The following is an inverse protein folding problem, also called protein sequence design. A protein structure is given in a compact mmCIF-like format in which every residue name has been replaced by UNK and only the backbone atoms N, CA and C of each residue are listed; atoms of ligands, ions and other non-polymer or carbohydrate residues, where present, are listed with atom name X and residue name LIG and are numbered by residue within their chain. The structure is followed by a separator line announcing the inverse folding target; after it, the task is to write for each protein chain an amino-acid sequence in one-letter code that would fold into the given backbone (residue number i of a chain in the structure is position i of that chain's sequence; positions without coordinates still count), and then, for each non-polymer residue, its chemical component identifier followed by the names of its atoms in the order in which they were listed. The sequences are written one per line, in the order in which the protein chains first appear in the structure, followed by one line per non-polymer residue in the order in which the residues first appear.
data_IF_823377113334
#
_entry.id   IF_823377113334
#
_cell.length_a   1.000
_cell.length_b   1.000
_cell.length_c   1.000
_cell.angle_alpha   90.00
_cell.angle_beta   90.00
_cell.angle_gamma   90.00
#
_symmetry.space_group_name_H-M   'P 1'
#
loop_
_entity.id
_entity.type
_entity.pdbx_description
1 polymer ?
#
# COMPACT_ATOMS: atom_id res chain seq x y z
N UNK A 1 14.38 11.54 19.17
CA UNK A 1 12.98 11.71 18.47
C UNK A 1 13.37 11.04 16.66
N UNK A 2 12.59 10.10 16.44
CA UNK A 2 12.71 10.17 15.00
C UNK A 2 11.75 10.83 14.29
N UNK A 3 12.31 12.01 14.02
CA UNK A 3 11.44 12.65 12.71
C UNK A 3 11.26 11.94 11.58
N UNK A 4 9.91 11.57 11.94
CA UNK A 4 9.28 11.18 10.22
C UNK A 4 9.67 12.39 8.86
N UNK A 5 10.76 12.67 8.56
CA UNK A 5 10.71 13.22 7.05
C UNK A 5 11.46 12.81 6.20
N UNK A 6 10.15 12.97 4.88
CA UNK A 6 11.08 12.49 3.43
C UNK A 6 11.17 11.53 2.98
N UNK A 7 9.65 10.44 3.23
CA UNK A 7 9.89 8.91 2.44
C UNK A 7 9.71 9.77 1.00
N UNK A 8 10.76 8.68 0.00
CA UNK A 8 10.32 8.98 -1.53
C UNK A 8 9.53 7.41 -1.43
N UNK A 9 8.66 7.36 -2.42
CA UNK A 9 7.36 6.54 -2.76
C UNK A 9 7.89 6.31 -4.72
N UNK A 10 7.96 4.93 -4.80
CA UNK A 10 8.28 4.40 -6.10
C UNK A 10 7.17 3.33 -6.48
N UNK A 11 5.92 3.99 -7.07
CA UNK A 11 5.24 2.76 -7.85
C UNK A 11 5.28 2.61 -8.96
N UNK A 12 5.81 1.54 -9.73
CA UNK A 12 5.20 0.76 -10.94
C UNK A 12 4.31 -0.47 -11.14
N UNK A 13 3.63 -0.82 -12.30
CA UNK A 13 2.70 -1.37 -12.58
C UNK A 13 2.63 -1.51 -14.55
N UNK A 14 2.80 -2.37 -14.76
CA UNK A 14 3.09 -3.37 -16.12
C UNK A 14 1.95 -3.64 -16.16
N UNK A 15 1.69 -3.06 -17.75
CA UNK A 15 0.55 -3.03 -18.52
C UNK A 15 0.20 -4.27 -19.28
N UNK A 16 -0.88 -5.31 -19.52
CA UNK A 16 -0.45 -6.26 -19.89
C UNK A 16 -0.04 -6.67 -20.98
N UNK A 17 1.23 -7.67 -21.18
CA UNK A 17 2.08 -7.57 -22.05
C UNK A 17 1.07 -8.07 -23.24
N UNK A 18 1.77 -7.18 -24.20
CA UNK A 18 0.61 -7.50 -25.44
C UNK A 18 0.69 -8.83 -25.92
N UNK A 19 -0.62 -9.90 -25.74
CA UNK A 19 -0.59 -10.73 -26.97
C UNK A 19 0.30 -12.00 -26.25
N UNK A 20 -0.45 -12.77 -26.09
CA UNK A 20 -0.35 -14.41 -25.85
C UNK A 20 1.65 -14.89 -25.76
N UNK A 21 1.51 -15.10 -24.52
CA UNK A 21 2.35 -17.10 -24.88
C UNK A 21 1.55 -17.86 -25.22
N UNK A 22 1.25 -17.76 -26.68
CA UNK A 22 0.59 -19.00 -27.09
C UNK A 22 0.53 -20.76 -26.46
N UNK A 23 -0.04 -20.52 -25.03
CA UNK A 23 0.02 -22.03 -24.24
C UNK A 23 -0.92 -22.17 -23.59
N UNK A 24 -1.69 -21.27 -23.27
CA UNK A 24 -2.93 -20.94 -22.35
C UNK A 24 -4.32 -20.34 -22.45
N UNK A 25 -4.31 -20.45 -24.09
CA UNK A 25 -5.74 -19.61 -24.79
C UNK A 25 -5.86 -20.68 -24.95
N UNK A 26 -6.56 -21.49 -24.17
CA UNK A 26 -8.27 -22.48 -25.13
C UNK A 26 -9.32 -22.50 -24.13
N UNK A 27 -10.27 -20.96 -23.89
CA UNK A 27 -11.71 -21.24 -23.80
C UNK A 27 -12.03 -19.58 -23.63
N UNK A 28 -12.56 -19.02 -24.84
CA UNK A 28 -13.54 -18.11 -24.77
C UNK A 28 -14.68 -18.79 -24.65
N UNK A 29 -15.59 -17.81 -23.89
CA UNK A 29 -17.09 -17.37 -24.26
C UNK A 29 -17.92 -16.33 -22.61
N UNK A 30 -18.44 -15.14 -23.59
CA UNK A 30 -19.15 -14.65 -22.89
C UNK A 30 -18.65 -13.83 -21.58
N UNK A 31 -18.80 -12.37 -22.60
CA UNK A 31 -18.92 -11.03 -21.33
C UNK A 31 -20.73 -11.40 -21.20
N UNK A 32 -20.75 -11.52 -19.62
CA UNK A 32 -22.00 -11.35 -19.51
C UNK A 32 -21.25 -10.74 -17.74
N UNK A 33 -22.18 -9.47 -16.74
CA UNK A 33 -21.64 -9.17 -16.05
C UNK A 33 -21.95 -9.83 -14.65
N UNK A 34 -20.57 -9.64 -13.86
CA UNK A 34 -20.26 -11.12 -13.18
C UNK A 34 -20.28 -9.59 -11.79
N UNK A 35 -20.87 -9.46 -10.76
CA UNK A 35 -21.11 -9.26 -9.42
C UNK A 35 -20.75 -10.78 -9.20
N UNK A 36 -19.08 -11.02 -8.23
CA UNK A 36 -18.98 -11.96 -7.83
C UNK A 36 -19.46 -12.23 -6.11
N UNK A 37 -20.79 -12.53 -6.86
CA UNK A 37 -21.92 -13.60 -5.87
C UNK A 37 -21.74 -15.28 -6.14
N UNK A 38 -20.86 -15.67 -4.57
CA UNK A 38 -20.03 -16.81 -4.25
C UNK A 38 -19.60 -17.02 -3.35
N UNK A 39 -20.26 -16.90 -2.22
CA UNK A 39 -20.04 -17.66 -0.87
C UNK A 39 -19.35 -19.18 -1.28
N UNK A 40 -17.84 -19.13 -1.43
CA UNK A 40 -17.06 -20.41 -0.92
C UNK A 40 -16.99 -20.24 0.65
N UNK A 41 -18.00 -21.41 1.05
CA UNK A 41 -18.17 -22.11 2.25
C UNK A 41 -17.29 -22.69 2.97
N UNK A 42 -15.55 -22.09 2.59
CA UNK A 42 -14.49 -22.04 3.40
C UNK A 42 -15.01 -21.38 4.74
N UNK A 43 -15.31 -21.94 5.91
CA UNK A 43 -16.30 -21.71 7.17
C UNK A 43 -15.06 -20.79 7.79
N UNK A 44 -15.90 -19.84 7.99
CA UNK A 44 -14.88 -18.59 8.34
C UNK A 44 -14.41 -19.20 10.12
N UNK A 45 -13.32 -19.88 9.79
CA UNK A 45 -12.49 -19.46 11.26
C UNK A 45 -11.76 -18.60 11.79
N UNK A 46 -12.63 -17.99 12.88
CA UNK A 46 -11.98 -16.95 13.50
C UNK A 46 -11.03 -17.41 14.11
N UNK A 47 -9.91 -16.82 13.91
CA UNK A 47 -8.89 -17.08 14.43
C UNK A 47 -9.19 -17.09 16.02
N UNK A 48 -10.11 -16.12 16.69
CA UNK A 48 -10.31 -15.17 17.92
C UNK A 48 -10.28 -16.76 18.65
N UNK A 49 -9.92 -17.07 19.93
CA UNK A 49 -10.08 -17.21 21.17
C UNK A 49 -10.99 -17.17 21.88
N UNK A 50 -11.31 -17.92 22.44
CA UNK A 50 -12.73 -17.79 23.76
C UNK A 50 -12.27 -16.84 24.67
N UNK A 51 -12.05 -15.18 24.74
CA UNK A 51 -12.14 -14.20 25.50
C UNK A 51 -11.59 -13.07 24.49
N UNK A 52 -11.74 -13.33 23.05
CA UNK A 52 -11.20 -12.15 21.78
C UNK A 52 -11.97 -11.43 22.10
N UNK A 53 -12.02 -10.14 22.08
CA UNK A 53 -12.69 -8.53 21.60
C UNK A 53 -12.44 -8.84 19.89
N UNK A 54 -13.93 -9.02 19.13
CA UNK A 54 -13.42 -9.03 17.96
C UNK A 54 -14.65 -8.06 17.67
N UNK A 55 -13.75 -7.26 16.80
CA UNK A 55 -14.57 -5.59 16.59
C UNK A 55 -14.65 -5.77 14.41
N UNK A 56 -15.82 -5.16 14.49
CA UNK A 56 -16.61 -5.16 12.90
C UNK A 56 -15.64 -3.99 12.19
N UNK A 57 -15.29 -4.80 10.91
CA UNK A 57 -14.36 -4.56 10.08
C UNK A 57 -14.54 -2.52 9.73
N UNK A 58 -15.99 -2.39 9.59
CA UNK A 58 -16.59 -1.22 9.29
C UNK A 58 -16.43 -0.59 10.49
N UNK A 59 -16.39 -0.55 11.71
CA UNK A 59 -16.31 0.01 12.92
C UNK A 59 -14.98 0.60 13.00
N UNK A 60 -13.94 -0.36 12.93
CA UNK A 60 -12.64 0.17 12.98
C UNK A 60 -12.05 1.20 11.82
N UNK A 61 -12.92 1.34 10.72
CA UNK A 61 -12.69 1.76 9.38
C UNK A 61 -13.29 3.37 10.21
N UNK A 62 -14.50 3.32 10.77
CA UNK A 62 -15.57 4.63 11.54
C UNK A 62 -14.63 4.99 12.38
N UNK A 63 -13.58 4.19 13.48
CA UNK A 63 -12.66 4.89 14.29
C UNK A 63 -11.97 5.63 13.81
N UNK A 64 -10.75 4.92 12.74
CA UNK A 64 -9.73 5.72 11.63
C UNK A 64 -10.14 6.69 11.52
N UNK A 65 -11.56 7.50 10.42
CA UNK A 65 -11.91 8.39 9.65
C UNK A 65 -12.52 9.11 10.70
N UNK A 66 -12.82 8.84 11.98
CA UNK A 66 -12.90 10.09 13.21
C UNK A 66 -11.99 10.74 13.63
N UNK A 67 -10.83 9.55 14.49
CA UNK A 67 -9.78 10.05 14.86
C UNK A 67 -8.88 11.28 14.03
N UNK A 68 -8.59 10.45 12.79
CA UNK A 68 -7.91 11.41 11.98
C UNK A 68 -8.52 12.88 11.59
N UNK A 69 -10.04 12.86 10.99
CA UNK A 69 -10.51 13.57 10.96
C UNK A 69 -10.46 14.62 11.24
N UNK A 70 -10.65 14.41 13.41
CA UNK A 70 -10.77 15.28 14.64
C UNK A 70 -9.63 15.73 14.39
N UNK A 71 -7.98 15.55 14.29
CA UNK A 71 -7.00 16.17 14.08
C UNK A 71 -6.94 17.12 12.60
N UNK A 72 -7.46 17.15 11.83
CA UNK A 72 -7.89 17.96 10.63
C UNK A 72 -7.45 17.62 9.48
N UNK A 73 -7.55 16.13 9.33
CA UNK A 73 -7.34 15.37 8.03
C UNK A 73 -9.06 15.14 7.09
N UNK A 74 -8.31 15.72 5.99
CA UNK A 74 -9.58 15.07 5.21
C UNK A 74 -9.94 13.96 4.93
N UNK A 75 -11.70 14.29 5.23
CA UNK A 75 -12.41 12.72 4.93
C UNK A 75 -11.73 11.94 4.39
N UNK A 76 -11.38 12.16 2.92
CA UNK A 76 -11.12 10.75 1.34
C UNK A 76 -9.62 10.77 1.58
N UNK A 77 -9.02 11.05 2.53
CA UNK A 77 -7.63 11.03 2.83
C UNK A 77 -7.63 10.05 4.50
N UNK A 78 -8.64 10.29 5.22
CA UNK A 78 -8.52 9.41 6.64
C UNK A 78 -9.31 8.32 6.27
N UNK A 79 -10.69 8.20 4.83
CA UNK A 79 -10.44 6.70 4.61
C UNK A 79 -9.85 6.08 3.89
N UNK A 80 -8.65 6.80 3.10
CA UNK A 80 -7.99 6.07 2.32
C UNK A 80 -6.60 5.12 3.43
N UNK A 81 -6.37 5.90 4.49
CA UNK A 81 -5.63 5.66 5.46
C UNK A 81 -6.17 4.36 6.33
N UNK A 82 -7.66 4.13 6.01
CA UNK A 82 -8.24 3.41 7.18
C UNK A 82 -8.77 2.22 6.42
N UNK A 83 -8.38 1.83 4.85
CA UNK A 83 -8.27 0.85 4.28
C UNK A 83 -6.90 0.15 4.11
N UNK A 84 -5.74 0.95 4.08
CA UNK A 84 -4.44 0.31 3.92
C UNK A 84 -4.43 -0.32 5.44
N UNK A 85 -4.73 0.61 6.49
CA UNK A 85 -4.28 0.08 8.38
C UNK A 85 -5.00 -1.40 8.34
N UNK A 86 -6.80 -1.38 8.00
CA UNK A 86 -6.95 -2.59 8.16
C UNK A 86 -6.99 -3.94 7.13
N UNK A 87 -6.53 -3.39 5.84
CA UNK A 87 -5.75 -4.24 4.96
C UNK A 87 -4.31 -4.99 5.68
N UNK A 88 -4.01 -4.09 6.35
CA UNK A 88 -2.11 -4.50 7.28
C UNK A 88 -2.95 -5.44 7.84
N UNK A 89 -3.95 -5.08 8.88
CA UNK A 89 -4.63 -6.23 10.06
C UNK A 89 -4.97 -7.55 9.61
N UNK A 90 -5.60 -7.08 8.66
CA UNK A 90 -6.32 -8.85 7.69
C UNK A 90 -5.40 -9.94 7.17
N UNK A 91 -4.38 -8.94 6.50
CA UNK A 91 -3.06 -9.88 5.73
C UNK A 91 -2.29 -10.14 7.29
N UNK A 92 -1.72 -9.68 8.80
CA UNK A 92 -1.65 -10.60 9.56
C UNK A 92 -0.39 -9.42 9.72
N UNK A 93 -0.13 -8.16 9.05
CA UNK A 93 1.10 -7.06 9.21
C UNK A 93 0.43 -6.45 10.26
N UNK A 94 0.25 -7.39 11.12
CA UNK A 94 -0.25 -6.15 12.71
C UNK A 94 0.95 -4.74 12.78
N UNK A 95 2.12 -4.88 12.38
CA UNK A 95 3.03 -3.48 12.64
C UNK A 95 2.65 -2.54 11.84
N UNK A 96 1.78 -2.96 10.49
CA UNK A 96 1.24 -1.64 9.62
C UNK A 96 -0.30 -1.43 9.42
N UNK A 97 -0.68 -1.94 10.65
CA UNK A 97 -2.37 -1.94 10.83
C UNK A 97 -2.66 -0.83 11.20
N UNK A 98 -3.91 -1.37 12.51
CA UNK A 98 -4.51 -0.14 13.84
C UNK A 98 -3.51 0.17 14.66
N UNK A 99 -2.48 -0.50 15.14
CA UNK A 99 -1.59 0.10 15.93
C UNK A 99 -0.98 1.09 15.16
N UNK A 100 -0.92 1.40 14.12
CA UNK A 100 -0.44 2.79 13.38
C UNK A 100 -0.92 3.88 13.85
N UNK A 101 -2.13 3.92 14.08
CA UNK A 101 -3.01 4.85 13.89
C UNK A 101 -2.54 6.45 15.63
N UNK A 102 -2.05 5.95 16.13
CA UNK A 102 -1.41 7.07 16.74
C UNK A 102 -0.28 7.76 16.62
N UNK A 103 0.95 7.23 15.72
CA UNK A 103 1.67 7.91 14.86
C UNK A 103 0.88 8.71 13.86
N UNK A 104 0.37 8.01 12.67
CA UNK A 104 -0.06 9.01 12.06
C UNK A 104 -1.32 10.35 12.80
N UNK A 105 -1.95 10.33 13.67
CA UNK A 105 -2.41 10.98 14.84
C UNK A 105 -1.93 11.98 15.45
N UNK A 106 -0.57 11.75 15.42
CA UNK A 106 0.44 12.55 16.35
C UNK A 106 1.62 13.61 14.97
N UNK A 107 2.03 12.82 14.18
CA UNK A 107 2.19 13.51 12.88
C UNK A 107 1.63 14.22 12.57
N UNK A 108 0.02 14.37 11.94
CA UNK A 108 -0.84 15.19 11.46
C UNK A 108 -1.37 16.21 12.36
N UNK A 109 -1.15 15.84 13.62
CA UNK A 109 -1.54 17.19 15.12
C UNK A 109 -0.69 18.24 15.02
N UNK A 110 1.22 17.61 15.05
CA UNK A 110 2.20 18.47 15.23
C UNK A 110 2.74 19.14 13.53
N UNK A 111 1.63 18.33 13.02
CA UNK A 111 2.49 19.52 11.17
C UNK A 111 3.03 18.34 11.12
N UNK A 112 3.86 17.81 11.10
CA UNK A 112 5.30 17.24 10.66
C UNK A 112 4.17 16.26 8.76
N UNK A 113 2.81 15.74 9.07
CA UNK A 113 2.39 15.68 8.20
C UNK A 113 1.09 16.63 8.04
N UNK A 114 1.12 16.73 6.54
CA UNK A 114 -0.37 17.31 6.03
C UNK A 114 -1.64 16.73 5.64
N UNK A 115 -2.65 17.44 6.57
CA UNK A 115 -3.99 16.24 6.27
C UNK A 115 -4.82 16.42 5.36
N UNK A 116 -4.66 17.75 4.92
CA UNK A 116 -5.65 18.07 3.54
C UNK A 116 -4.70 18.66 2.32
N UNK A 117 -4.92 18.62 1.10
CA UNK A 117 -4.59 19.01 -0.46
C UNK A 117 -4.71 17.92 -1.09
N UNK A 118 -3.77 17.53 -2.21
CA UNK A 118 -3.41 17.03 -3.22
C UNK A 118 -2.25 16.67 -4.16
N UNK A 119 -1.78 15.30 -4.66
CA UNK A 119 -0.49 15.17 -4.62
C UNK A 119 -0.17 16.22 -6.34
N UNK A 120 0.85 16.08 -6.58
CA UNK A 120 0.90 17.25 -7.74
C UNK A 120 2.14 16.34 -8.94
N UNK A 121 1.34 16.58 -10.15
CA UNK A 121 2.30 15.98 -10.74
C UNK A 121 3.39 17.17 -11.61
N UNK A 122 4.88 17.24 -10.99
CA UNK A 122 5.93 17.70 -11.77
C UNK A 122 6.30 17.30 -12.83
N UNK A 123 6.64 15.75 -13.56
CA UNK A 123 6.38 15.83 -14.97
C UNK A 123 5.99 14.80 -15.20
N UNK A 124 5.60 14.86 -16.50
CA UNK A 124 4.80 13.40 -17.25
C UNK A 124 5.44 13.47 -18.49
N UNK A 125 5.69 12.06 -18.56
CA UNK A 125 5.58 11.54 -20.14
C UNK A 125 4.48 10.08 -20.02
N UNK A 126 4.62 9.48 -21.47
CA UNK A 126 3.49 8.55 -21.56
C UNK A 126 3.39 7.78 -20.67
N UNK A 127 4.96 6.79 -20.35
CA UNK A 127 5.03 5.27 -19.59
C UNK A 127 5.61 6.00 -17.84
N UNK A 128 5.78 7.73 -17.90
CA UNK A 128 6.54 7.84 -16.67
C UNK A 128 5.89 8.93 -16.18
N UNK A 129 5.55 9.64 -14.50
CA UNK A 129 5.57 10.35 -13.99
C UNK A 129 6.46 11.10 -13.02
N UNK A 130 6.64 12.16 -12.35
CA UNK A 130 7.20 12.32 -11.40
C UNK A 130 6.27 13.35 -10.85
N UNK A 131 6.03 12.72 -9.19
CA UNK A 131 5.14 13.69 -8.27
C UNK A 131 5.85 14.18 -7.26
N UNK A 132 5.32 15.30 -7.02
CA UNK A 132 4.93 15.95 -5.42
C UNK A 132 4.07 15.58 -4.43
N UNK A 133 4.72 15.11 -3.72
CA UNK A 133 3.16 14.00 -2.57
C UNK A 133 3.11 15.80 -1.73
N UNK A 134 3.34 16.59 -1.30
CA UNK A 134 3.23 17.65 -0.40
C UNK A 134 2.96 17.78 0.26
N UNK A 135 4.07 16.76 1.15
CA UNK A 135 4.04 16.08 2.58
C UNK A 135 2.89 15.43 3.01
N UNK A 136 1.62 14.69 2.07
CA UNK A 136 0.51 14.50 2.67
C UNK A 136 0.91 12.76 3.14
N UNK A 137 -0.20 11.90 3.75
CA UNK A 137 -0.59 10.84 3.98
C UNK A 137 0.33 9.72 3.39
N UNK A 138 1.09 9.33 3.38
CA UNK A 138 1.65 7.83 2.63
C UNK A 138 0.50 7.06 1.35
N UNK A 139 -0.36 6.95 2.78
CA UNK A 139 -1.72 6.53 1.99
C UNK A 139 -2.27 6.98 0.66
N UNK A 140 -2.29 8.69 0.78
CA UNK A 140 -2.81 9.25 -0.07
C UNK A 140 -1.80 9.04 -1.28
N UNK A 141 -0.72 9.72 -1.06
CA UNK A 141 0.34 9.71 -2.40
C UNK A 141 0.51 8.27 -3.06
N UNK A 142 0.76 7.03 -2.14
CA UNK A 142 0.71 5.94 -2.84
C UNK A 142 -0.64 5.48 -3.66
N UNK A 143 -1.41 6.01 -3.38
CA UNK A 143 -2.96 5.45 -4.10
C UNK A 143 -2.66 6.45 -5.45
N UNK A 144 -2.83 7.74 -4.94
CA UNK A 144 -2.54 8.26 -6.13
C UNK A 144 -1.65 8.07 -7.08
N UNK A 145 -0.46 7.09 -6.75
CA UNK A 145 0.81 6.87 -7.89
C UNK A 145 0.30 6.18 -8.27
N UNK A 146 0.04 4.72 -7.45
CA UNK A 146 -0.53 3.73 -7.90
C UNK A 146 -1.38 3.82 -9.40
N UNK A 147 -2.74 4.17 -9.01
CA UNK A 147 -3.95 4.78 -9.97
C UNK A 147 -3.05 5.46 -10.99
N UNK A 148 -2.27 6.73 -11.18
CA UNK A 148 -1.53 6.71 -12.32
C UNK A 148 -0.65 6.13 -12.76
N UNK A 149 0.00 4.96 -12.15
CA UNK A 149 0.90 4.18 -12.94
C UNK A 149 0.03 2.93 -13.33
N UNK A 150 -0.82 2.61 -13.02
CA UNK A 150 -1.57 1.95 -13.54
C UNK A 150 -2.83 2.41 -15.16
N UNK A 151 -3.08 3.66 -14.74
CA UNK A 151 -3.46 4.76 -15.77
C UNK A 151 -2.47 4.71 -17.13
N UNK A 152 -1.28 4.93 -16.49
CA UNK A 152 -0.11 4.78 -17.86
C UNK A 152 -0.12 3.45 -18.34
N UNK A 153 0.02 2.62 -17.64
CA UNK A 153 0.50 1.09 -18.08
C UNK A 153 -0.83 0.60 -19.14
N UNK A 154 -1.86 0.79 -18.50
CA UNK A 154 -3.01 0.69 -20.07
C UNK A 154 -3.04 1.07 -21.17
N UNK A 155 -2.33 2.76 -21.45
CA UNK A 155 -1.94 3.44 -22.13
C UNK A 155 -0.50 2.98 -23.03
N UNK A 156 -0.07 3.26 -22.24
CA UNK A 156 1.81 2.55 -22.64
C UNK A 156 2.12 1.54 -22.61
N UNK A 157 1.56 0.50 -22.09
CA UNK A 157 2.18 -1.09 -21.91
C UNK A 157 2.76 -0.81 -20.57
N UNK A 158 3.65 0.42 -20.07
CA UNK A 158 3.87 0.42 -18.74
C UNK A 158 3.74 2.00 -17.85
N UNK A 159 3.80 2.11 -17.10
CA UNK A 159 3.58 2.91 -16.10
C UNK A 159 4.46 3.17 -14.48
N UNK A 160 5.63 3.46 -14.56
CA UNK A 160 6.49 3.92 -13.69
C UNK A 160 6.31 5.29 -12.88
N UNK A 161 5.62 5.75 -11.59
CA UNK A 161 5.74 6.38 -11.15
C UNK A 161 6.53 6.87 -10.06
N UNK A 162 7.15 7.91 -9.72
CA UNK A 162 7.98 8.29 -8.34
C UNK A 162 7.27 9.24 -7.61
N UNK A 163 7.02 9.23 -6.49
CA UNK A 163 7.03 10.87 -5.37
C UNK A 163 8.33 11.06 -4.38
N UNK A 164 8.06 11.99 -4.48
CA UNK A 164 8.82 13.22 -3.27
C UNK A 164 7.97 13.55 -2.58
N UNK A 165 8.13 13.84 -1.25
CA UNK A 165 7.15 14.67 -0.05
C UNK A 165 6.23 13.76 -0.05
N UNK A 166 6.41 12.48 0.41
CA UNK A 166 5.35 11.45 0.96
C UNK A 166 5.77 11.07 2.49
N UNK A 167 4.90 10.92 3.12
CA UNK A 167 5.73 9.83 4.45
C UNK A 167 4.75 8.91 4.37
N UNK A 168 5.07 7.63 5.88
CA UNK A 168 4.96 6.43 5.98
C UNK A 168 3.66 6.03 5.53
N UNK A 169 3.34 5.17 4.50
CA UNK A 169 2.36 4.60 3.57
C UNK A 169 1.77 3.17 4.19
N UNK A 170 2.00 2.57 5.11
CA UNK A 170 1.58 1.30 5.59
C UNK A 170 1.99 0.13 4.49
N UNK A 171 1.81 -0.82 4.86
CA UNK A 171 2.18 -2.15 3.72
C UNK A 171 2.50 -1.70 2.58
N UNK A 172 3.59 -2.06 1.87
CA UNK A 172 3.56 -2.19 0.62
C UNK A 172 2.64 -2.80 -0.55
N UNK A 173 1.99 -3.90 -0.11
CA UNK A 173 1.21 -4.63 -0.57
C UNK A 173 0.06 -4.28 -0.90
N UNK A 174 -0.65 -3.45 0.30
CA UNK A 174 -1.34 -2.32 -0.66
C UNK A 174 -1.77 -2.20 -1.81
N UNK A 175 -0.96 -1.21 -2.59
CA UNK A 175 -0.50 -0.51 -3.89
C UNK A 175 -0.82 -1.54 -4.93
N UNK A 176 0.28 -2.82 -4.96
CA UNK A 176 0.54 -4.50 -5.50
C UNK A 176 -0.63 -5.20 -5.56
N UNK A 177 -1.99 -5.00 -4.96
CA UNK A 177 -2.98 -5.48 -4.56
C UNK A 177 -3.98 -4.83 -5.62
N UNK A 178 -3.54 -3.48 -5.50
CA UNK A 178 -4.80 -2.63 -6.32
C UNK A 178 -4.38 -2.83 -7.50
N UNK A 179 -3.33 -3.23 -7.99
CA UNK A 179 -2.85 -3.56 -9.54
C UNK A 179 -3.48 -5.25 -9.68
N UNK A 180 -3.23 -5.93 -9.24
CA UNK A 180 -3.60 -7.35 -9.44
C UNK A 180 -5.29 -7.25 -9.94
N UNK A 181 -5.92 -6.27 -9.19
CA UNK A 181 -7.37 -6.23 -8.85
C UNK A 181 -7.97 -5.99 -10.24
N UNK A 182 -6.55 -5.23 -11.02
CA UNK A 182 -7.48 -4.38 -12.30
C UNK A 182 -6.14 -5.38 -13.38
N UNK A 183 -6.20 -6.52 -13.39
CA UNK A 183 -5.33 -7.38 -14.30
C UNK A 183 -4.10 -7.00 -14.38
N UNK A 184 -3.06 -6.34 -13.94
CA UNK A 184 -1.47 -5.96 -13.91
C UNK A 184 -1.06 -6.43 -12.96
N UNK A 185 0.45 -6.21 -13.51
CA UNK A 185 1.38 -6.84 -12.78
C UNK A 185 1.95 -5.35 -12.03
N UNK A 186 2.07 -5.25 -10.20
CA UNK A 186 2.42 -4.07 -9.75
C UNK A 186 3.64 -4.89 -8.79
N UNK A 187 4.33 -3.56 -8.60
CA UNK A 187 5.64 -3.35 -7.52
C UNK A 187 5.21 -2.31 -7.12
N UNK A 188 5.30 -2.26 -5.34
CA UNK A 188 5.61 -0.80 -4.98
C UNK A 188 6.94 -0.51 -3.81
N UNK A 189 7.77 0.54 -4.15
CA UNK A 189 8.82 0.47 -3.03
C UNK A 189 8.78 2.05 -2.21
N UNK A 190 9.24 1.64 -1.23
CA UNK A 190 9.45 3.01 -0.38
C UNK A 190 10.62 2.85 0.12
N UNK A 191 11.50 4.15 0.41
CA UNK A 191 12.66 4.22 1.83
C UNK A 191 11.98 4.74 2.72
N UNK A 192 12.72 4.34 4.16
CA UNK A 192 12.88 4.92 4.91
C UNK A 192 13.88 5.62 5.86
N UNK A 193 13.78 6.13 6.81
CA UNK A 193 14.70 6.62 7.73
C UNK A 193 16.26 5.96 8.29
N UNK A 194 17.14 6.42 8.46
CA UNK A 194 18.46 5.62 8.49
C UNK A 194 17.96 4.63 9.86
N UNK A 195 18.13 3.13 9.56
CA UNK A 195 17.91 2.30 10.48
C UNK A 195 18.80 1.15 10.09
N UNK A 196 19.07 0.81 9.43
CA UNK A 196 19.83 -0.21 8.72
C UNK A 196 21.55 0.10 8.18
N UNK A 197 22.48 -0.83 9.36
CA UNK A 197 23.82 -1.34 8.76
C UNK A 197 23.73 -1.38 7.62
N UNK A 198 24.52 -0.79 6.36
CA UNK A 198 25.30 -1.77 5.01
C UNK A 198 25.96 -2.83 5.35
N UNK A 199 26.18 -3.69 4.69
CA UNK A 199 27.25 -4.82 5.05
C UNK A 199 28.75 -4.35 5.46
N UNK A 200 29.28 -4.71 6.22
CA UNK A 200 30.65 -4.25 6.41
C UNK A 200 30.41 -2.86 7.39
N UNK A 201 28.97 -1.94 7.64
CA UNK A 201 29.49 -0.77 8.00
C UNK A 201 29.14 -0.81 9.32
N UNK A 202 29.52 0.28 10.07
CA UNK A 202 29.95 0.47 11.96
C UNK A 202 28.83 1.38 11.76
N UNK A 203 27.85 2.08 10.67
CA UNK A 203 27.02 3.36 10.94
C UNK A 203 25.90 2.83 10.39
N UNK A 204 24.69 3.13 10.53
CA UNK A 204 23.70 3.06 10.04
C UNK A 204 23.00 3.99 8.85
N UNK A 205 22.55 4.06 7.34
CA UNK A 205 22.73 4.39 6.27
C UNK A 205 21.73 4.36 5.24
N UNK A 206 20.71 2.83 5.50
CA UNK A 206 19.68 2.79 4.87
C UNK A 206 18.13 2.48 6.13
N UNK A 207 17.09 2.87 5.09
CA UNK A 207 16.12 2.31 5.92
C UNK A 207 15.45 0.56 5.85
N UNK A 208 14.41 0.83 6.08
CA UNK A 208 14.46 -0.78 5.89
C UNK A 208 13.24 -1.30 4.52
N UNK A 209 13.56 -0.20 3.54
CA UNK A 209 12.88 0.34 1.98
C UNK A 209 12.71 -1.06 1.66
N UNK A 210 11.55 -0.99 2.23
CA UNK A 210 10.23 -2.48 1.59
C UNK A 210 10.11 -2.53 -0.12
N UNK A 211 10.06 -3.54 -0.19
CA UNK A 211 9.52 -4.29 -1.66
C UNK A 211 8.43 -4.71 -1.63
N UNK A 212 7.40 -4.72 -2.27
CA UNK A 212 6.20 -5.71 -2.84
C UNK A 212 6.70 -5.94 -4.57
N UNK A 213 5.69 -6.85 -4.94
CA UNK A 213 5.76 -7.37 -6.41
C UNK A 213 4.24 -8.71 -6.38
N UNK A 214 4.01 -8.14 -7.33
CA UNK A 214 2.54 -9.27 -7.24
C UNK A 214 2.15 -9.11 -8.65
N UNK A 215 1.14 -10.63 -9.45
CA UNK A 215 0.58 -10.78 -10.49
C UNK A 215 -0.42 -11.86 -10.14
N UNK A 216 -1.28 -11.38 -11.11
CA UNK A 216 -2.60 -12.71 -11.43
C UNK A 216 -2.38 -13.66 -11.84
N UNK A 217 -2.22 -14.93 -10.88
CA UNK A 217 -2.03 -16.25 -11.87
C UNK A 217 -3.66 -16.66 -12.43
N UNK A 218 -3.28 -17.75 -12.52
CA UNK A 218 -4.41 -18.43 -13.26
C UNK A 218 -5.43 -18.87 -12.52
N UNK A 219 -6.92 -18.96 -12.24
CA UNK A 219 -8.23 -19.43 -11.94
C UNK A 219 -8.59 -18.53 -10.87
N UNK A 220 -8.16 -17.27 -10.58
CA UNK A 220 -8.33 -16.75 -9.40
C UNK A 220 -7.21 -16.77 -8.65
N UNK A 221 -6.03 -17.48 -8.79
CA UNK A 221 -4.69 -17.36 -7.93
C UNK A 221 -4.23 -15.87 -8.29
N UNK A 222 -3.27 -15.87 -7.25
CA UNK A 222 -2.23 -14.61 -7.32
C UNK A 222 -0.86 -14.46 -6.40
N UNK A 223 0.34 -14.25 -6.76
CA UNK A 223 0.95 -14.51 -6.38
C UNK A 223 1.68 -12.43 -5.74
N UNK A 224 1.84 -12.52 -4.70
CA UNK A 224 1.93 -11.24 -3.59
C UNK A 224 3.35 -11.63 -2.81
N UNK A 225 4.36 -11.16 -3.06
CA UNK A 225 6.12 -10.74 -2.29
C UNK A 225 5.37 -9.64 -1.38
N UNK A 226 5.55 -8.97 -0.15
CA UNK A 226 5.39 -7.82 0.61
C UNK A 226 6.27 -8.15 1.49
N UNK A 227 7.68 -7.25 1.75
CA UNK A 227 8.92 -7.27 2.60
C UNK A 227 9.84 -6.28 2.62
N UNK A 228 10.43 -6.39 3.93
CA UNK A 228 11.72 -5.59 4.05
C UNK A 228 12.27 -6.11 3.44
N UNK A 229 13.87 -4.97 2.99
CA UNK A 229 14.76 -5.53 2.82
C UNK A 229 15.56 -5.90 4.00
N UNK A 230 15.56 -5.51 5.48
CA UNK A 230 16.00 -6.41 6.38
C UNK A 230 15.45 -7.61 6.90
N UNK A 231 16.38 -8.32 7.32
CA UNK A 231 16.19 -9.70 7.76
C UNK A 231 14.50 -9.72 8.59
N UNK A 232 14.61 -8.96 9.77
CA UNK A 232 13.18 -8.25 9.66
C UNK A 232 12.22 -7.29 10.13
N UNK A 233 11.25 -6.68 9.50
CA UNK A 233 10.82 -5.39 10.05
C UNK A 233 11.05 -4.80 11.37
N UNK A 234 11.47 -3.30 11.45
CA UNK A 234 11.71 -2.53 12.64
C UNK A 234 10.23 -3.07 13.63
N UNK A 235 9.35 -2.45 13.22
CA UNK A 235 7.53 -3.14 13.23
C UNK A 235 7.82 -3.89 14.35
N UNK A 236 7.96 -5.10 13.73
CA UNK A 236 8.20 -6.83 14.56
C UNK A 236 9.14 -6.56 15.51
N UNK A 237 10.40 -5.93 15.50
CA UNK A 237 11.14 -6.30 16.65
C UNK A 237 10.67 -5.12 17.92
N UNK A 238 9.51 -4.06 17.74
CA UNK A 238 9.34 -3.21 18.62
C UNK A 238 7.96 -3.93 19.68
N UNK A 239 7.37 -4.97 18.64
CA UNK A 239 6.23 -6.02 19.54
C UNK A 239 6.61 -6.70 20.53
N UNK A 240 7.89 -7.33 20.13
CA UNK A 240 8.39 -8.53 21.20
C UNK A 240 9.57 -7.90 22.42
N UNK A 241 9.55 -6.42 22.23
CA UNK A 241 10.62 -5.56 23.55
C UNK A 241 9.15 -5.24 24.85
#
# INVERSE_FOLDING_TARGET
MITTSAGTVRMFAIGRLISPITCLQKATTSVDGFIPSRTANRGLRTMASPGDKVVAVDEVKRFIVDCMTKVGTDRSHSEQLADVLVCGDHRGHYSHGLNRLDMYVRDVDKKVCNGSGSPTILKEKAASAWVDGNNLLGPVVGNFCMDLAMKKAREAGVGWVVAKGSNHFGIAGWYTLKSIEQGLIGMSFTNTSPIMYPTRSSKAALGTNPLSLGAAGVNGDSFVLDMATTTVAIGKVRFNL
#
